data_IF_353415633331
#
_entry.id   IF_353415633331
#
_cell.length_a   1.000
_cell.length_b   1.000
_cell.length_c   1.000
_cell.angle_alpha   90.00
_cell.angle_beta   90.00
_cell.angle_gamma   90.00
#
_symmetry.space_group_name_H-M   'P 1'
#
loop_
_entity.id
_entity.type
_entity.pdbx_description
1 polymer ?
#
# COMPACT_ATOMS: atom_id res chain seq x y z
N UNK A 1 -9.32 2.52 19.28
CA UNK A 1 -7.67 2.42 18.32
C UNK A 1 -8.45 2.31 16.79
N UNK A 2 -7.91 3.33 16.07
CA UNK A 2 -8.26 3.21 14.95
C UNK A 2 -7.62 2.03 13.86
N UNK A 3 -8.30 1.35 13.02
CA UNK A 3 -7.81 0.73 11.96
C UNK A 3 -7.64 0.55 10.90
N UNK A 4 -6.97 0.57 9.91
CA UNK A 4 -6.88 0.76 8.09
C UNK A 4 -6.48 -0.09 7.54
N UNK A 5 -6.58 -0.74 6.49
CA UNK A 5 -6.52 -1.91 5.66
C UNK A 5 -5.66 -1.35 4.35
N UNK A 6 -4.59 -2.15 4.15
CA UNK A 6 -3.67 -1.98 2.99
C UNK A 6 -4.01 -2.91 2.82
N UNK A 7 -4.24 -3.31 1.44
CA UNK A 7 -4.44 -4.98 0.54
C UNK A 7 -3.38 -4.69 -0.77
N UNK A 8 -3.14 -5.81 -0.81
CA UNK A 8 -2.29 -5.95 -1.93
C UNK A 8 -2.99 -7.71 -2.17
N UNK A 9 -1.98 -8.03 -3.88
CA UNK A 9 -2.30 -9.12 -4.52
C UNK A 9 -0.91 -10.03 -4.45
N UNK A 10 -1.58 -10.86 -4.04
CA UNK A 10 -0.03 -12.39 -3.43
C UNK A 10 -0.70 -13.61 -4.05
N UNK A 11 -0.22 -14.38 -5.41
CA UNK A 11 -0.81 -15.36 -6.38
C UNK A 11 -0.99 -16.52 -4.75
N UNK A 12 -0.04 -16.54 -3.94
CA UNK A 12 0.64 -17.66 -3.27
C UNK A 12 -0.63 -17.55 -1.71
N UNK A 13 -1.41 -16.31 -1.99
CA UNK A 13 -1.65 -15.75 -0.48
C UNK A 13 -2.91 -16.52 -0.18
N UNK A 14 -3.31 -17.55 1.29
CA UNK A 14 -4.40 -17.80 1.66
C UNK A 14 -5.86 -16.62 1.46
N UNK A 15 -6.93 -17.51 0.12
CA UNK A 15 -7.88 -16.95 -0.18
C UNK A 15 -8.75 -16.22 0.99
N UNK A 16 -8.60 -16.46 2.56
CA UNK A 16 -9.09 -15.61 3.57
C UNK A 16 -8.14 -14.40 4.25
N UNK A 17 -7.35 -14.23 3.58
CA UNK A 17 -6.18 -13.40 3.73
C UNK A 17 -4.82 -13.88 4.49
N UNK A 18 -3.41 -13.44 3.94
CA UNK A 18 -2.88 -13.25 5.19
C UNK A 18 -2.58 -11.98 5.60
N UNK A 19 -2.48 -11.78 6.97
CA UNK A 19 -3.11 -10.39 7.75
C UNK A 19 -1.33 -10.21 8.22
N UNK A 20 -0.71 -9.21 8.25
CA UNK A 20 0.43 -8.79 8.97
C UNK A 20 -0.33 -7.48 9.72
N UNK A 21 0.86 -7.57 11.06
CA UNK A 21 -0.38 -6.09 11.37
C UNK A 21 1.18 -5.08 12.08
N UNK A 22 0.84 -4.11 11.89
CA UNK A 22 1.53 -2.66 12.57
C UNK A 22 0.82 -1.58 13.49
N UNK A 23 1.15 -1.83 14.48
CA UNK A 23 0.29 -0.58 15.27
C UNK A 23 1.77 0.01 16.05
N UNK A 24 1.44 1.26 16.35
CA UNK A 24 1.69 2.56 16.96
C UNK A 24 0.81 3.34 17.16
N UNK A 25 1.04 4.48 18.12
CA UNK A 25 0.44 5.58 18.86
C UNK A 25 -1.31 5.66 18.16
N UNK A 26 -1.59 4.13 18.85
CA UNK A 26 -3.44 4.72 18.84
C UNK A 26 -3.43 3.35 17.69
N UNK A 27 -3.03 3.64 16.81
CA UNK A 27 -3.62 3.40 15.26
C UNK A 27 -3.14 1.86 15.11
N UNK A 28 -3.90 1.26 14.13
CA UNK A 28 -3.69 -0.38 13.85
C UNK A 28 -3.53 -0.18 12.32
N UNK A 29 -2.64 -0.98 11.50
CA UNK A 29 -2.75 -0.65 9.98
C UNK A 29 -2.69 -2.44 9.83
N UNK A 30 -3.24 -3.02 9.28
CA UNK A 30 -3.81 -4.29 8.47
C UNK A 30 -3.31 -4.09 7.68
N UNK A 31 -1.89 -5.12 7.24
CA UNK A 31 -1.27 -5.46 5.78
C UNK A 31 -2.29 -6.89 5.56
N UNK A 32 -3.30 -6.82 4.36
CA UNK A 32 -3.87 -8.01 3.75
C UNK A 32 -3.39 -8.16 2.43
N UNK A 33 -2.73 -9.68 2.53
CA UNK A 33 -2.37 -10.16 1.43
C UNK A 33 -3.79 -11.20 0.55
N UNK A 34 -3.99 -10.77 -0.45
CA UNK A 34 -4.90 -11.59 -0.86
C UNK A 34 -4.94 -12.16 -2.28
N UNK A 35 -5.37 -13.52 -3.00
CA UNK A 35 -4.87 -14.23 -4.35
C UNK A 35 -4.72 -13.21 -5.59
N UNK A 36 -6.01 -12.52 -5.69
CA UNK A 36 -6.49 -11.37 -6.30
C UNK A 36 -7.67 -10.95 -5.93
N UNK A 37 -8.08 -9.77 -6.80
CA UNK A 37 -9.44 -8.97 -6.93
C UNK A 37 -10.62 -9.51 -6.00
N UNK A 38 -11.37 -10.63 -6.70
CA UNK A 38 -12.10 -11.40 -6.33
C UNK A 38 -12.35 -12.43 -4.93
N UNK A 39 -11.16 -12.39 -4.52
CA UNK A 39 -10.93 -13.00 -3.10
C UNK A 39 -10.36 -11.97 -2.31
N UNK A 40 -9.95 -10.86 -2.90
CA UNK A 40 -10.03 -9.18 -2.03
C UNK A 40 -11.09 -8.87 -1.31
N UNK A 41 -12.48 -8.97 -1.90
CA UNK A 41 -13.83 -8.35 -1.47
C UNK A 41 -14.49 -8.87 -0.38
N UNK A 42 -14.67 -10.39 -0.53
CA UNK A 42 -15.00 -10.89 1.28
C UNK A 42 -14.55 -10.68 2.20
N UNK A 43 -12.83 -10.62 1.78
CA UNK A 43 -11.62 -10.56 3.38
C UNK A 43 -11.89 -9.27 3.75
N UNK A 44 -12.03 -8.11 2.76
CA UNK A 44 -12.07 -6.58 3.01
C UNK A 44 -13.74 -6.54 3.93
N UNK A 45 -14.61 -7.05 3.21
CA UNK A 45 -16.02 -6.61 4.26
C UNK A 45 -16.05 -7.63 5.20
N UNK A 46 -15.24 -8.27 5.48
CA UNK A 46 -15.14 -9.42 6.98
C UNK A 46 -14.04 -8.35 8.12
N UNK A 47 -13.25 -7.34 7.45
CA UNK A 47 -12.90 -6.49 8.06
C UNK A 47 -13.03 -5.45 8.02
N UNK A 48 -14.17 -4.86 7.47
CA UNK A 48 -15.12 -4.07 7.81
C UNK A 48 -16.27 -4.23 8.64
N UNK A 49 -16.23 -5.35 9.05
CA UNK A 49 -17.71 -5.81 9.79
C UNK A 49 -16.80 -6.12 11.28
N UNK A 50 -15.67 -6.14 11.42
CA UNK A 50 -14.55 -6.42 12.57
C UNK A 50 -14.20 -5.22 12.76
N UNK A 51 -14.65 -3.81 12.39
CA UNK A 51 -14.12 -2.65 12.39
C UNK A 51 -13.24 -1.66 12.17
N UNK A 52 -12.68 -2.01 10.80
CA UNK A 52 -11.69 -1.27 10.36
C UNK A 52 -12.40 0.01 9.69
N UNK A 53 -11.74 0.91 9.97
CA UNK A 53 -12.70 2.36 9.20
C UNK A 53 -12.22 3.04 7.79
N UNK A 54 -11.13 2.38 7.12
CA UNK A 54 -10.49 2.88 5.95
C UNK A 54 -9.95 1.91 5.30
N UNK A 55 -9.82 1.78 4.15
CA UNK A 55 -9.37 0.80 3.40
C UNK A 55 -8.25 1.73 1.50
N UNK A 56 -7.53 1.17 1.67
CA UNK A 56 -6.05 1.27 0.70
C UNK A 56 -5.65 -0.11 0.19
N UNK A 57 -5.85 0.06 -1.39
CA UNK A 57 -5.73 -0.69 -2.59
C UNK A 57 -4.60 -0.66 -2.89
N UNK A 58 -3.80 -1.44 -3.04
CA UNK A 58 -2.15 -1.04 -3.91
C UNK A 58 -2.48 -0.93 -5.73
N UNK A 59 -1.42 -0.77 -6.07
CA UNK A 59 -1.71 0.04 -7.43
C UNK A 59 -2.43 -1.65 -8.42
N UNK A 60 -2.01 -2.42 -8.09
CA UNK A 60 -2.36 -3.50 -9.08
C UNK A 60 -3.99 -4.03 -8.85
N UNK A 61 -4.99 -3.44 -8.29
CA UNK A 61 -6.55 -3.29 -8.19
C UNK A 61 -7.00 -2.77 -9.38
N UNK A 62 -6.26 -1.45 -9.68
CA UNK A 62 -6.72 0.00 -10.38
C UNK A 62 -8.44 0.02 -10.51
N UNK A 63 -8.70 0.80 -11.15
CA UNK A 63 -10.04 1.28 -10.91
C UNK A 63 -11.15 0.00 -11.33
N UNK A 64 -11.05 -1.19 -11.93
CA UNK A 64 -12.33 -2.21 -11.80
C UNK A 64 -12.05 -2.92 -10.79
N UNK A 65 -11.39 -3.48 -9.99
CA UNK A 65 -10.71 -3.47 -8.65
C UNK A 65 -11.52 -2.63 -7.43
N UNK A 66 -11.11 -1.56 -7.55
CA UNK A 66 -11.44 -0.58 -6.73
C UNK A 66 -13.00 -0.65 -6.61
N UNK A 67 -13.67 -0.18 -7.75
CA UNK A 67 -15.16 -0.57 -7.88
C UNK A 67 -15.88 -1.43 -7.29
N UNK A 68 -15.44 -2.87 -7.43
CA UNK A 68 -15.99 -3.72 -7.31
C UNK A 68 -15.82 -3.60 -5.20
N UNK A 69 -14.81 -3.31 -4.62
CA UNK A 69 -14.80 -2.80 -3.19
C UNK A 69 -15.45 -1.70 -2.68
N UNK A 70 -15.81 -0.78 -3.49
CA UNK A 70 -16.11 0.16 -3.09
C UNK A 70 -17.91 -0.27 -3.19
N UNK A 71 -18.33 -0.78 -4.35
CA UNK A 71 -19.80 -1.61 -4.47
C UNK A 71 -20.09 -2.73 -2.91
N UNK A 72 -18.97 -3.34 -2.47
CA UNK A 72 -19.36 -4.03 -1.48
C UNK A 72 -19.55 -3.52 -0.51
N UNK A 73 -18.64 -2.49 0.03
CA UNK A 73 -18.11 -1.80 1.21
C UNK A 73 -19.22 -0.63 1.26
N UNK A 74 -19.62 -0.10 0.18
CA UNK A 74 -20.44 1.06 0.39
C UNK A 74 -20.12 2.24 1.34
N UNK A 75 -21.06 3.04 2.24
CA UNK A 75 -20.45 4.50 2.31
C UNK A 75 -20.02 3.93 3.89
N UNK A 76 -20.24 2.87 4.38
CA UNK A 76 -19.46 2.02 5.94
C UNK A 76 -17.97 2.64 5.78
N UNK A 77 -17.27 2.85 4.84
CA UNK A 77 -15.70 3.18 5.14
C UNK A 77 -15.00 3.76 3.86
N UNK A 78 -14.21 4.70 3.67
CA UNK A 78 -13.51 4.98 2.45
C UNK A 78 -12.65 4.19 2.19
N UNK A 79 -12.80 4.29 0.77
CA UNK A 79 -12.00 3.72 -0.48
C UNK A 79 -10.81 3.99 -1.18
N UNK A 80 -9.83 4.05 -1.23
CA UNK A 80 -8.50 4.74 -1.56
C UNK A 80 -7.40 3.45 -2.79
N UNK A 81 -7.37 3.94 -3.21
CA UNK A 81 -6.27 3.02 -4.60
C UNK A 81 -4.96 3.82 -4.74
N UNK A 82 -3.92 3.33 -5.04
CA UNK A 82 -3.10 3.81 -5.46
C UNK A 82 -3.00 4.40 -6.63
N UNK A 83 -2.48 5.70 -7.23
CA UNK A 83 -2.36 5.91 -8.15
C UNK A 83 -0.70 6.21 -8.81
N UNK A 84 -0.78 6.05 -10.00
CA UNK A 84 0.66 6.98 -10.51
C UNK A 84 0.83 8.21 -11.04
N UNK A 85 2.16 8.90 -11.09
CA UNK A 85 2.56 10.05 -11.80
C UNK A 85 2.76 9.85 -13.20
N UNK A 86 2.44 10.66 -14.49
CA UNK A 86 3.02 10.65 -15.57
C UNK A 86 4.49 10.24 -15.84
N UNK A 87 5.31 10.68 -15.34
CA UNK A 87 6.87 10.49 -14.83
C UNK A 87 7.29 9.03 -15.20
N UNK A 88 6.16 8.04 -13.81
CA UNK A 88 6.26 6.70 -13.62
C UNK A 88 5.92 5.88 -14.60
N UNK A 89 4.61 6.24 -15.59
CA UNK A 89 4.29 5.68 -16.52
C UNK A 89 4.91 4.63 -17.24
N UNK A 90 5.97 4.86 -18.00
CA UNK A 90 7.16 3.99 -18.17
C UNK A 90 7.59 2.75 -17.36
N UNK A 91 7.81 3.36 -16.42
CA UNK A 91 8.47 2.21 -15.25
C UNK A 91 7.60 1.72 -14.55
N UNK A 92 6.87 2.07 -14.16
CA UNK A 92 5.41 1.06 -13.50
C UNK A 92 4.96 -0.06 -14.65
N UNK A 93 4.51 0.26 -16.15
CA UNK A 93 4.59 -0.85 -17.56
C UNK A 93 5.50 -1.74 -17.43
N UNK A 94 7.17 -1.36 -17.18
CA UNK A 94 8.30 -2.62 -17.13
C UNK A 94 7.92 -2.79 -15.69
N UNK A 95 7.92 -2.30 -14.58
CA UNK A 95 7.80 -3.27 -13.02
C UNK A 95 6.94 -4.11 -13.66
N UNK A 96 5.26 -3.96 -14.65
CA UNK A 96 4.45 -4.86 -14.27
C UNK A 96 4.63 -6.05 -14.93
N UNK A 97 5.22 -5.53 -16.24
CA UNK A 97 5.54 -6.48 -17.11
C UNK A 97 6.73 -7.74 -16.52
N UNK A 98 7.61 -7.02 -15.71
CA UNK A 98 8.30 -8.18 -15.09
C UNK A 98 7.79 -8.71 -13.65
N UNK A 99 7.13 -8.63 -13.35
CA UNK A 99 6.19 -8.74 -12.67
C UNK A 99 5.14 -10.22 -13.06
N UNK A 100 4.73 -10.11 -14.17
CA UNK A 100 3.86 -10.78 -14.13
C UNK A 100 4.79 -12.25 -15.29
N UNK A 101 5.98 -12.24 -15.89
CA UNK A 101 7.08 -12.96 -16.49
C UNK A 101 7.79 -13.58 -15.16
N UNK A 102 7.35 -12.93 -13.62
CA UNK A 102 7.72 -14.12 -12.60
C UNK A 102 9.30 -13.85 -12.19
N UNK A 103 10.35 -12.73 -12.95
CA UNK A 103 11.23 -12.25 -12.83
C UNK A 103 11.56 -12.21 -11.58
N UNK A 104 13.23 -11.66 -11.28
CA UNK A 104 13.93 -11.07 -9.73
C UNK A 104 13.64 -9.47 -10.18
N UNK A 105 12.65 -9.24 -9.20
CA UNK A 105 12.59 -7.60 -8.87
C UNK A 105 12.07 -7.61 -7.49
N UNK A 106 11.78 -6.16 -6.70
CA UNK A 106 11.20 -5.75 -5.43
C UNK A 106 10.36 -4.63 -5.53
N UNK A 107 9.36 -4.58 -4.57
CA UNK A 107 8.85 -3.30 -4.16
C UNK A 107 8.58 -3.33 -3.09
N UNK A 108 8.70 -2.18 -2.26
CA UNK A 108 8.61 -1.42 -1.28
C UNK A 108 7.31 -0.47 -1.13
N UNK A 109 6.69 -1.15 0.05
CA UNK A 109 5.69 -0.07 0.47
C UNK A 109 6.27 0.45 1.89
N UNK A 110 5.71 1.92 1.99
CA UNK A 110 5.75 2.85 3.02
C UNK A 110 4.77 3.16 3.24
N UNK A 111 4.33 2.90 4.46
CA UNK A 111 3.16 2.93 5.08
C UNK A 111 3.38 3.72 6.53
N UNK A 112 2.75 5.30 6.22
CA UNK A 112 2.63 6.52 7.56
C UNK A 112 1.59 5.79 8.55
N UNK A 113 2.35 5.61 9.82
CA UNK A 113 1.75 5.11 10.88
C UNK A 113 2.52 6.14 12.19
N UNK A 114 2.25 7.44 12.79
CA UNK A 114 2.85 7.83 13.52
C UNK A 114 3.08 7.32 14.75
N UNK A 115 5.05 7.22 15.34
CA UNK A 115 5.39 6.85 16.37
C UNK A 115 5.64 5.29 16.02
N UNK A 116 5.36 4.85 14.89
CA UNK A 116 6.22 3.34 14.14
C UNK A 116 8.21 3.89 14.60
N UNK A 117 8.59 2.85 14.38
CA UNK A 117 10.23 2.50 14.42
C UNK A 117 10.48 1.72 12.82
N UNK A 118 10.74 1.84 12.03
CA UNK A 118 11.13 1.63 10.70
C UNK A 118 12.32 0.59 11.00
N UNK A 119 13.09 0.44 11.86
CA UNK A 119 13.92 -0.78 12.40
C UNK A 119 13.23 -2.12 12.55
N UNK A 120 12.11 -1.40 13.58
CA UNK A 120 11.08 -2.74 14.31
C UNK A 120 9.72 -3.34 13.41
N UNK A 121 9.37 -1.99 13.06
CA UNK A 121 7.76 -2.49 12.28
C UNK A 121 8.55 -2.12 10.82
N UNK A 122 8.40 -3.43 10.22
CA UNK A 122 8.81 -3.79 9.12
C UNK A 122 8.59 -5.61 8.61
N UNK A 123 8.42 -5.52 7.57
CA UNK A 123 7.95 -7.18 7.29
C UNK A 123 8.60 -7.37 5.57
N UNK A 124 9.74 -8.32 5.72
CA UNK A 124 10.49 -8.71 4.32
C UNK A 124 10.02 -9.78 4.08
N UNK A 125 9.33 -10.03 2.85
CA UNK A 125 9.06 -11.40 2.72
C UNK A 125 9.60 -11.52 0.76
N UNK A 126 10.74 -13.06 0.67
CA UNK A 126 10.97 -13.33 -0.27
C UNK A 126 10.13 -14.30 -0.59
N UNK A 127 10.31 -14.19 -2.27
CA UNK A 127 9.21 -14.70 -3.33
C UNK A 127 10.08 -15.69 -4.12
N UNK A 128 9.22 -16.86 -4.59
CA UNK A 128 9.87 -17.82 -5.61
C UNK A 128 10.10 -16.81 -7.26
N UNK A 129 11.30 -17.14 -7.96
CA UNK A 129 11.66 -16.15 -8.75
C UNK A 129 12.19 -15.23 -8.30
N UNK A 130 12.68 -15.00 -6.97
CA UNK A 130 13.77 -14.16 -7.09
C UNK A 130 12.56 -12.92 -6.12
N UNK A 131 11.61 -12.66 -6.39
CA UNK A 131 10.46 -11.72 -6.11
C UNK A 131 10.91 -10.97 -4.70
N UNK A 132 11.62 -10.05 -4.16
CA UNK A 132 11.28 -9.87 -2.58
C UNK A 132 10.29 -8.22 -2.20
N UNK A 133 8.95 -8.32 -1.38
CA UNK A 133 8.44 -7.72 -1.22
C UNK A 133 8.52 -7.22 0.19
N UNK A 134 8.91 -5.78 0.30
CA UNK A 134 8.83 -5.27 1.91
C UNK A 134 7.98 -4.27 1.91
N UNK A 135 7.28 -4.31 3.24
CA UNK A 135 6.39 -3.12 3.84
C UNK A 135 7.46 -2.57 5.20
N UNK A 136 7.22 -1.28 5.04
CA UNK A 136 8.07 -0.56 6.50
C UNK A 136 7.74 0.15 6.63
N UNK A 137 6.80 0.06 7.89
CA UNK A 137 6.35 1.58 8.82
C UNK A 137 6.86 2.91 9.07
N UNK A 138 6.50 3.52 8.72
CA UNK A 138 7.43 5.14 9.11
C UNK A 138 6.03 6.12 10.12
N UNK A 139 7.36 6.86 11.02
CA UNK A 139 6.36 7.87 11.55
C UNK A 139 5.99 8.94 11.00
N UNK A 140 6.81 9.21 9.71
CA UNK A 140 6.87 10.97 9.10
C UNK A 140 7.43 10.72 7.98
N UNK A 141 7.44 12.19 7.23
CA UNK A 141 7.54 11.77 5.86
C UNK A 141 9.32 12.14 5.54
N UNK A 142 9.93 12.36 6.61
CA UNK A 142 11.45 12.82 6.23
C UNK A 142 11.94 11.23 7.08
N UNK A 143 11.35 10.07 7.86
CA UNK A 143 11.52 8.81 7.77
C UNK A 143 11.36 8.14 6.17
N UNK A 144 10.38 8.24 6.01
CA UNK A 144 10.04 7.45 4.46
C UNK A 144 10.86 8.04 3.30
N UNK A 145 11.44 9.27 3.56
CA UNK A 145 12.80 9.70 2.76
C UNK A 145 13.69 9.31 2.98
N UNK A 146 13.80 8.35 4.74
CA UNK A 146 15.26 8.01 4.90
C UNK A 146 15.52 6.32 4.39
N UNK A 147 14.39 5.79 4.25
CA UNK A 147 14.35 4.43 3.71
C UNK A 147 14.45 4.40 2.65
N UNK A 148 13.45 5.87 1.95
CA UNK A 148 13.92 5.58 0.13
C UNK A 148 15.33 5.34 -0.10
N UNK A 149 16.19 6.50 0.13
CA UNK A 149 17.27 6.65 0.56
C UNK A 149 18.36 5.03 0.56
N UNK A 150 17.83 4.39 1.25
CA UNK A 150 18.54 2.59 1.70
C UNK A 150 18.63 2.08 0.50
N UNK A 151 17.72 2.10 -0.29
CA UNK A 151 16.75 1.63 -1.83
C UNK A 151 17.63 1.96 -3.26
N UNK A 152 18.15 2.61 -2.94
CA UNK A 152 19.01 3.00 -4.28
C UNK A 152 20.20 2.01 -4.98
N UNK A 153 20.00 2.10 -5.99
CA UNK A 153 20.89 1.11 -6.46
C UNK A 153 20.74 -0.56 -5.87
N UNK A 154 19.51 -0.79 -5.83
CA UNK A 154 18.87 -2.29 -5.00
C UNK A 154 17.86 -2.50 -6.31
N UNK A 155 17.31 -3.70 -6.30
CA UNK A 155 16.19 -4.26 -7.18
C UNK A 155 15.01 -4.08 -6.50
N UNK A 156 14.91 -2.83 -5.90
CA UNK A 156 13.42 -2.47 -5.54
C UNK A 156 13.17 -1.27 -6.96
N UNK A 157 12.01 -1.57 -7.72
CA UNK A 157 11.55 -1.27 -9.07
C UNK A 157 10.27 -0.37 -8.53
N UNK A 158 9.70 -0.53 -7.50
CA UNK A 158 8.48 0.56 -7.66
C UNK A 158 8.78 0.83 -5.41
N UNK A 159 8.24 1.83 -5.48
CA UNK A 159 7.47 2.52 -4.18
C UNK A 159 6.41 3.06 -4.24
N UNK A 160 5.37 1.99 -3.32
CA UNK A 160 3.93 2.62 -2.84
C UNK A 160 4.10 3.27 -1.51
N UNK A 161 2.95 4.10 -1.29
CA UNK A 161 2.99 5.05 -0.20
C UNK A 161 1.67 4.91 0.37
N UNK A 162 1.55 4.34 1.56
CA UNK A 162 0.08 4.57 1.89
C UNK A 162 -0.07 5.01 3.55
N UNK A 163 -1.12 5.30 3.64
CA UNK A 163 -1.26 6.39 5.15
C UNK A 163 -1.40 7.59 5.02
N UNK A 164 -1.93 7.95 3.80
CA UNK A 164 -2.14 9.43 3.54
C UNK A 164 -1.24 10.68 3.23
N UNK A 165 0.24 9.97 1.81
CA UNK A 165 0.94 10.97 1.82
C UNK A 165 0.55 11.51 0.97
N UNK A 166 0.95 12.40 0.60
CA UNK A 166 0.18 13.72 -0.71
C UNK A 166 1.06 14.02 -1.36
N UNK A 167 0.99 14.31 -2.52
CA UNK A 167 2.03 14.22 -4.13
C UNK A 167 3.24 15.25 -3.72
N UNK A 168 3.53 15.65 -2.59
CA UNK A 168 4.73 16.79 -2.11
C UNK A 168 5.39 15.53 -1.22
N UNK A 169 4.89 14.48 -0.84
CA UNK A 169 5.75 13.44 -0.18
C UNK A 169 6.09 12.38 -1.11
N UNK A 170 4.74 11.98 -2.14
CA UNK A 170 5.71 10.98 -2.99
C UNK A 170 6.97 11.75 -4.21
N UNK A 171 6.42 12.94 -4.48
CA UNK A 171 7.75 13.62 -5.23
C UNK A 171 9.14 13.52 -4.34
N UNK A 172 9.30 14.31 -2.83
CA UNK A 172 10.39 13.60 -2.04
C UNK A 172 10.86 12.21 -2.33
N UNK A 173 9.90 11.16 -1.76
CA UNK A 173 10.57 10.25 -1.77
C UNK A 173 11.05 9.49 -3.60
N UNK A 174 10.43 10.08 -4.41
CA UNK A 174 10.89 9.28 -5.70
C UNK A 174 12.47 10.41 -6.00
N UNK A 175 12.38 11.41 -5.69
CA UNK A 175 13.58 12.23 -5.57
C UNK A 175 14.75 11.57 -4.71
N UNK A 176 14.17 11.15 -3.44
CA UNK A 176 15.00 10.22 -2.10
C UNK A 176 15.19 9.09 -2.72
N UNK A 177 14.92 8.63 -3.46
CA UNK A 177 14.90 7.04 -4.46
C UNK A 177 15.73 7.14 -5.26
N UNK A 178 16.16 7.91 -5.95
CA UNK A 178 16.83 8.17 -6.94
C UNK A 178 16.41 7.57 -8.34
N UNK A 179 15.03 8.27 -8.54
CA UNK A 179 13.86 8.17 -9.59
C UNK A 179 12.94 7.05 -9.22
N UNK A 180 13.22 5.91 -8.56
CA UNK A 180 12.46 4.87 -8.37
C UNK A 180 10.64 5.08 -8.61
N UNK A 181 10.30 4.92 -9.50
CA UNK A 181 8.77 5.16 -9.67
C UNK A 181 7.93 5.08 -8.03
N UNK A 182 7.07 6.40 -7.98
CA UNK A 182 6.18 5.99 -6.33
C UNK A 182 4.94 6.10 -7.05
N UNK A 183 4.26 5.40 -6.14
CA UNK A 183 2.81 5.59 -6.43
C UNK A 183 1.81 6.01 -5.05
N UNK A 184 0.95 6.54 -4.89
CA UNK A 184 0.53 7.27 -3.65
C UNK A 184 -1.10 6.88 -4.07
N UNK A 185 -2.12 6.59 -2.50
CA UNK A 185 -3.16 7.00 -2.49
C UNK A 185 -4.38 7.65 -2.67
N UNK A 186 -4.93 7.72 -3.69
CA UNK A 186 -5.42 8.56 -4.32
C UNK A 186 -7.13 8.22 -3.93
N UNK A 187 -8.13 8.84 -3.68
CA UNK A 187 -9.62 9.20 -2.62
C UNK A 187 -10.64 9.49 -3.95
N UNK A 188 -11.80 9.06 -4.17
CA UNK A 188 -12.88 9.53 -5.04
C UNK A 188 -13.44 10.65 -3.89
N UNK A 189 -13.78 11.93 -5.14
CA UNK A 189 -14.50 12.86 -3.80
C UNK A 189 -15.48 12.76 -2.82
N UNK A 190 -16.00 11.68 -2.98
CA UNK A 190 -17.27 11.27 -2.21
C UNK A 190 -16.46 10.41 -0.87
N UNK A 191 -15.19 9.80 -0.85
CA UNK A 191 -14.31 9.73 0.19
C UNK A 191 -13.47 10.51 1.02
N UNK A 192 -13.13 11.57 0.52
CA UNK A 192 -12.04 12.38 0.89
C UNK A 192 -12.40 12.81 2.07
N UNK A 193 -13.80 13.39 2.37
CA UNK A 193 -14.22 14.18 3.87
C UNK A 193 -14.24 12.72 4.96
N UNK A 194 -14.77 11.16 4.64
CA UNK A 194 -14.56 10.37 5.26
C UNK A 194 -13.33 9.85 5.94
N UNK A 195 -11.86 9.90 4.84
CA UNK A 195 -10.89 9.03 5.03
C UNK A 195 -9.66 10.65 5.41
N UNK A 196 -9.99 11.81 5.39
CA UNK A 196 -9.87 12.76 6.26
C UNK A 196 -10.37 13.00 7.73
N UNK A 197 -11.56 13.04 7.84
CA UNK A 197 -11.85 12.74 9.51
C UNK A 197 -11.40 11.29 9.77
N UNK A 198 -11.44 9.86 9.41
CA UNK A 198 -10.61 8.94 9.73
C UNK A 198 -9.36 8.78 10.21
N UNK A 199 -8.29 9.86 9.38
CA UNK A 199 -7.14 10.11 9.89
C UNK A 199 -6.73 11.08 11.22
N UNK A 200 -7.59 12.07 11.44
CA UNK A 200 -7.93 12.63 12.48
C UNK A 200 -8.11 12.22 13.91
N UNK A 201 -8.58 11.06 13.40
CA UNK A 201 -9.40 10.13 14.69
C UNK A 201 -8.19 9.55 15.49
#
# INVERSE_FOLDING_TARGET
MSESIVVFPQPDADPRGTRTVFESGGRRVTLLAVPDETEAVPAIAGLVTEGAGLVELCGGFGPVGAAKVIAEVGDRVPVGAIGYGSESLAAISRFHLTFLAGQDQSELFLILLPGADPARDRLVVERPGGFTFSAIAVPDVAAAERVAREVRGTKVGLIEIFGGFGADAAARIHEAAGGIPVGSVTYGIESMDAAAAFRAA
#
